data_IF_384654824201
#
_entry.id   IF_384654824201
#
_cell.length_a   1.000
_cell.length_b   1.000
_cell.length_c   1.000
_cell.angle_alpha   90.00
_cell.angle_beta   90.00
_cell.angle_gamma   90.00
#
_symmetry.space_group_name_H-M   'P 1'
#
loop_
_entity.id
_entity.type
_entity.pdbx_description
1 polymer ?
#
# COMPACT_ATOMS: atom_id res chain seq x y z
N UNK A 1 -11.73 -18.67 19.00
CA UNK A 1 -12.19 -17.38 17.93
C UNK A 1 -11.34 -17.12 16.74
N UNK A 2 -12.44 -16.82 15.79
CA UNK A 2 -11.75 -16.86 14.35
C UNK A 2 -12.05 -15.58 14.13
N UNK A 3 -10.78 -14.60 13.68
CA UNK A 3 -10.92 -13.44 12.88
C UNK A 3 -10.69 -13.20 12.08
N UNK A 4 -11.83 -12.51 12.13
CA UNK A 4 -12.48 -12.12 10.35
C UNK A 4 -11.05 -11.41 9.04
N UNK A 5 -10.25 -11.64 9.19
CA UNK A 5 -9.18 -10.82 8.23
C UNK A 5 -9.30 -10.90 7.01
N UNK A 6 -9.08 -9.69 6.00
CA UNK A 6 -9.08 -9.63 4.59
C UNK A 6 -7.70 -9.41 4.32
N UNK A 7 -6.90 -10.10 3.28
CA UNK A 7 -5.83 -9.72 3.06
C UNK A 7 -5.67 -9.45 1.95
N UNK A 8 -5.09 -8.28 0.89
CA UNK A 8 -4.86 -7.61 -0.08
C UNK A 8 -2.75 -8.13 -1.06
N UNK A 9 -2.65 -8.93 -1.69
CA UNK A 9 -1.59 -9.35 -1.82
C UNK A 9 -1.80 -8.78 -3.23
N UNK A 10 -0.93 -8.08 -3.87
CA UNK A 10 -0.55 -7.49 -5.30
C UNK A 10 0.78 -7.34 -5.68
N UNK A 11 0.85 -7.34 -6.94
CA UNK A 11 2.54 -6.74 -7.34
C UNK A 11 3.78 -8.27 -7.18
N UNK A 12 5.16 -7.71 -7.31
CA UNK A 12 5.49 -8.29 -7.58
C UNK A 12 6.20 -8.95 -6.19
N UNK A 13 5.83 -8.87 -5.39
CA UNK A 13 5.98 -8.87 -3.74
C UNK A 13 4.66 -9.77 -2.98
N UNK A 14 3.87 -10.07 -3.94
CA UNK A 14 2.49 -10.44 -2.98
C UNK A 14 3.19 -11.64 -2.71
N UNK A 15 4.06 -12.91 -2.76
CA UNK A 15 4.08 -14.04 -2.23
C UNK A 15 5.13 -13.21 -0.89
N UNK A 16 6.05 -12.59 -0.85
CA UNK A 16 6.62 -12.11 0.40
C UNK A 16 5.95 -11.40 1.26
N UNK A 17 4.96 -10.59 0.92
CA UNK A 17 4.28 -9.79 1.77
C UNK A 17 2.37 -9.34 1.30
N UNK A 18 1.36 -8.84 2.24
CA UNK A 18 0.27 -8.46 1.81
C UNK A 18 0.37 -7.06 1.96
N UNK A 19 -0.28 -6.38 1.25
CA UNK A 19 0.07 -4.49 0.89
C UNK A 19 -0.87 -4.36 1.46
N UNK A 20 -2.21 -5.07 1.96
CA UNK A 20 -3.15 -4.39 3.29
C UNK A 20 -4.03 -5.32 3.54
N UNK A 21 -3.82 -5.13 4.85
CA UNK A 21 -4.38 -6.56 5.90
C UNK A 21 -5.69 -5.42 7.14
N UNK A 22 -6.73 -5.58 6.51
CA UNK A 22 -8.26 -5.47 7.25
C UNK A 22 -8.61 -6.55 8.37
N UNK A 23 -8.50 -6.01 9.94
CA UNK A 23 -9.51 -6.93 10.79
C UNK A 23 -10.23 -5.60 11.34
N UNK A 24 -11.56 -6.39 11.71
CA UNK A 24 -12.57 -5.50 11.92
C UNK A 24 -12.87 -4.55 11.22
N UNK A 25 -12.57 -3.06 11.87
CA UNK A 25 -12.41 -1.42 11.42
C UNK A 25 -11.26 -1.08 11.33
N UNK A 26 -10.08 -1.62 10.96
CA UNK A 26 -8.45 -1.18 11.02
C UNK A 26 -7.62 -1.89 9.96
N UNK A 27 -7.99 -1.03 9.21
CA UNK A 27 -6.74 -1.31 7.84
C UNK A 27 -5.36 -0.86 8.23
N UNK A 28 -4.16 -2.10 8.12
CA UNK A 28 -2.88 -1.72 8.11
C UNK A 28 -2.30 -2.18 7.09
N UNK A 29 -1.80 -1.35 6.47
CA UNK A 29 -1.28 -0.95 4.71
C UNK A 29 0.59 -1.33 5.21
N UNK A 30 1.40 -2.25 4.10
CA UNK A 30 2.76 -2.29 3.94
C UNK A 30 3.09 -0.73 3.22
N UNK A 31 4.35 -0.95 3.84
CA UNK A 31 5.63 0.25 3.11
C UNK A 31 4.67 0.71 1.55
N UNK A 32 4.51 1.35 0.98
CA UNK A 32 3.86 1.22 -0.33
C UNK A 32 5.50 2.43 -1.18
N UNK A 33 6.11 1.48 -1.90
CA UNK A 33 7.57 1.29 -2.58
C UNK A 33 7.01 2.15 -4.68
N UNK A 34 7.90 3.21 -4.08
CA UNK A 34 7.73 3.77 -5.67
C UNK A 34 8.46 3.30 -6.89
N UNK A 35 8.03 2.64 -6.70
CA UNK A 35 8.57 1.63 -8.34
C UNK A 35 7.07 0.81 -9.68
N UNK A 36 8.00 0.96 -10.56
CA UNK A 36 6.92 0.79 -11.66
C UNK A 36 6.30 -0.76 -11.54
N UNK A 37 6.11 -1.47 -12.89
CA UNK A 37 5.41 -2.90 -13.07
C UNK A 37 6.59 -3.55 -13.07
N UNK A 38 7.71 -3.24 -12.91
CA UNK A 38 8.56 -4.41 -13.64
C UNK A 38 9.44 -4.18 -12.28
N UNK A 39 9.31 -3.50 -11.18
CA UNK A 39 9.36 -3.42 -10.08
C UNK A 39 10.88 -2.45 -9.48
N UNK A 40 10.93 -1.56 -11.09
CA UNK A 40 11.99 -0.79 -11.02
C UNK A 40 12.03 0.93 -10.21
N UNK A 41 12.73 0.90 -9.40
CA UNK A 41 12.20 2.49 -8.87
C UNK A 41 12.86 3.74 -9.56
N UNK A 42 12.56 4.69 -10.46
CA UNK A 42 12.44 5.24 -11.24
C UNK A 42 13.35 6.75 -11.00
N UNK A 43 14.39 6.85 -11.41
CA UNK A 43 15.54 7.89 -11.07
C UNK A 43 15.15 9.47 -10.65
N UNK A 44 14.24 9.93 -11.08
CA UNK A 44 12.80 11.11 -10.00
C UNK A 44 12.66 10.71 -8.81
N UNK A 45 12.76 11.35 -7.64
CA UNK A 45 12.53 11.70 -6.30
C UNK A 45 10.91 11.66 -6.82
N UNK A 46 10.40 12.94 -7.50
CA UNK A 46 9.13 12.44 -7.32
C UNK A 46 8.24 11.90 -8.18
N UNK A 47 9.05 11.00 -8.87
CA UNK A 47 7.97 10.50 -9.73
C UNK A 47 7.84 8.69 -8.98
N UNK A 48 8.82 8.45 -8.17
CA UNK A 48 8.73 7.65 -7.05
C UNK A 48 7.55 8.23 -6.07
N UNK A 49 7.83 8.50 -5.49
CA UNK A 49 6.61 9.18 -4.86
C UNK A 49 5.66 9.68 -5.38
N UNK A 50 5.21 10.04 -6.12
CA UNK A 50 3.82 9.66 -7.25
C UNK A 50 3.48 8.45 -6.95
N UNK A 51 4.32 7.31 -7.91
CA UNK A 51 4.07 6.15 -8.21
C UNK A 51 3.86 5.52 -6.29
N UNK A 52 4.66 5.69 -5.05
CA UNK A 52 4.22 5.43 -3.98
C UNK A 52 2.84 5.75 -3.37
N UNK A 53 2.22 6.69 -3.64
CA UNK A 53 1.12 7.13 -3.57
C UNK A 53 0.09 6.90 -4.10
N UNK A 54 0.25 6.21 -5.25
CA UNK A 54 -1.09 5.77 -6.47
C UNK A 54 -1.29 4.28 -5.65
N UNK A 55 0.52 3.72 -5.14
CA UNK A 55 -0.07 2.29 -4.87
C UNK A 55 -1.20 2.38 -3.78
N UNK A 56 -0.99 3.23 -2.85
CA UNK A 56 -1.64 3.54 -1.79
C UNK A 56 -3.06 3.45 -1.61
N UNK A 57 -2.97 4.54 -2.87
CA UNK A 57 -4.28 4.90 -3.69
C UNK A 57 -5.59 3.37 -3.71
N UNK A 58 -4.70 2.63 -4.47
CA UNK A 58 -5.05 1.62 -4.92
C UNK A 58 -5.27 0.80 -4.12
N UNK A 59 -4.58 0.37 -2.95
CA UNK A 59 -4.70 -0.70 -1.72
C UNK A 59 -5.56 0.02 -0.86
N UNK A 60 -6.11 1.26 -0.77
CA UNK A 60 -6.97 1.54 -0.44
C UNK A 60 -8.35 1.38 -1.16
N UNK A 61 -8.51 1.79 -2.61
CA UNK A 61 -9.49 1.72 -3.06
C UNK A 61 -9.96 0.09 -2.93
N UNK A 62 -9.59 -1.26 -2.49
CA UNK A 62 -9.38 -2.41 -2.48
C UNK A 62 -10.23 -2.79 -1.20
N UNK A 63 -10.19 -1.96 -0.04
CA UNK A 63 -10.89 -2.31 1.26
C UNK A 63 -12.23 -1.14 0.98
N UNK A 64 -12.32 -0.08 0.21
CA UNK A 64 -13.72 0.68 -0.02
C UNK A 64 -13.27 1.97 1.09
N UNK A 65 -11.77 2.26 1.14
CA UNK A 65 -11.14 3.64 1.71
C UNK A 65 -10.93 4.62 1.25
N UNK A 66 -10.69 5.40 1.05
CA UNK A 66 -9.93 7.06 0.57
C UNK A 66 -8.88 7.17 1.12
N UNK A 67 -7.90 8.25 0.44
CA UNK A 67 -7.36 9.08 1.26
C UNK A 67 -7.28 10.19 2.16
N UNK A 68 -8.90 10.33 2.57
CA UNK A 68 -9.32 11.42 3.15
C UNK A 68 -9.51 11.14 4.62
N UNK A 69 -9.44 9.77 4.75
CA UNK A 69 -10.13 9.18 6.53
C UNK A 69 -8.05 9.15 6.95
N UNK A 70 -8.08 9.76 8.04
CA UNK A 70 -7.61 9.83 9.15
C UNK A 70 -6.60 8.67 9.60
N UNK A 71 -5.63 8.73 8.06
CA UNK A 71 -4.51 7.18 7.67
C UNK A 71 -3.18 8.19 8.44
N UNK A 72 -2.78 7.09 9.28
CA UNK A 72 -1.42 7.74 9.45
C UNK A 72 -0.49 6.88 8.85
N UNK A 73 0.50 8.05 8.34
CA UNK A 73 1.48 7.76 7.33
C UNK A 73 2.71 7.78 7.93
N UNK A 74 3.24 6.92 7.60
CA UNK A 74 5.00 7.14 8.25
C UNK A 74 5.50 6.97 6.67
N UNK A 75 6.11 8.06 6.14
CA UNK A 75 6.91 8.47 5.24
C UNK A 75 8.39 8.61 4.73
N UNK A 76 9.20 7.45 4.59
CA UNK A 76 10.87 7.48 4.41
C UNK A 76 10.89 7.84 3.13
N UNK A 77 11.51 8.68 3.11
CA UNK A 77 12.65 9.03 1.42
C UNK A 77 14.47 8.90 1.60
N UNK A 78 14.44 8.36 0.81
CA UNK A 78 16.55 8.52 0.71
C UNK A 78 16.95 9.57 0.01
#
# INVERSE_FOLDING_TARGET
MSINKKLYRSGPYADLFSQGVQVGNTLYMAGQVGIDESGAAPEGLLEQMSLAYGHVQDVLAQFGATMDKHCRRDVVCD
#
